data_IF_397633041119
#
_entry.id   IF_397633041119
#
_cell.length_a   1.000
_cell.length_b   1.000
_cell.length_c   1.000
_cell.angle_alpha   90.00
_cell.angle_beta   90.00
_cell.angle_gamma   90.00
#
_symmetry.space_group_name_H-M   'P 1'
#
loop_
_entity.id
_entity.type
_entity.pdbx_description
1 polymer ?
#
# COMPACT_ATOMS: atom_id res chain seq x y z
N UNK A 1 -7.69 19.88 -20.22
CA UNK A 1 -7.17 18.90 -19.66
C UNK A 1 -5.71 19.69 -18.83
N UNK A 2 -5.56 20.20 -17.86
CA UNK A 2 -4.13 20.18 -16.94
C UNK A 2 -3.47 19.67 -16.83
N UNK A 3 -2.28 19.06 -17.67
CA UNK A 3 -1.18 18.34 -17.79
C UNK A 3 -0.85 18.25 -16.14
N UNK A 4 -1.17 16.82 -15.83
CA UNK A 4 -0.32 16.42 -14.42
C UNK A 4 0.79 16.58 -15.06
N UNK A 5 2.26 16.90 -14.06
CA UNK A 5 3.45 16.94 -14.10
C UNK A 5 4.11 15.51 -14.01
N UNK A 6 4.98 15.06 -14.37
CA UNK A 6 5.48 13.46 -14.57
C UNK A 6 5.82 13.88 -13.20
N UNK A 7 6.50 14.47 -12.51
CA UNK A 7 6.73 14.21 -10.92
C UNK A 7 5.49 14.55 -9.87
N UNK A 8 3.94 14.61 -10.55
CA UNK A 8 3.01 15.31 -10.02
C UNK A 8 2.39 13.24 -9.42
N UNK A 9 2.21 12.80 -11.64
CA UNK A 9 2.14 11.83 -11.47
C UNK A 9 3.04 10.59 -10.79
N UNK A 10 4.65 10.45 -10.52
CA UNK A 10 4.78 9.52 -9.77
C UNK A 10 3.83 9.60 -8.27
N UNK A 11 4.20 10.78 -7.64
CA UNK A 11 3.25 11.52 -6.45
C UNK A 11 2.23 10.41 -6.15
N UNK A 12 1.11 10.54 -7.37
CA UNK A 12 0.35 9.86 -7.67
C UNK A 12 0.15 8.14 -7.37
N UNK A 13 1.54 7.89 -8.13
CA UNK A 13 1.59 6.37 -8.21
C UNK A 13 1.73 6.03 -6.56
N UNK A 14 3.28 6.46 -6.34
CA UNK A 14 3.25 6.36 -4.84
C UNK A 14 2.32 6.99 -3.88
N UNK A 15 1.32 7.41 -3.77
CA UNK A 15 0.39 7.37 -2.70
C UNK A 15 -0.37 6.20 -3.01
N UNK A 16 -0.64 6.00 -3.85
CA UNK A 16 -1.34 4.54 -4.23
C UNK A 16 -0.92 3.39 -3.47
N UNK A 17 0.80 3.00 -3.85
CA UNK A 17 1.51 2.10 -3.04
C UNK A 17 1.35 2.41 -1.72
N UNK A 18 2.03 3.29 -1.05
CA UNK A 18 2.43 3.51 0.17
C UNK A 18 0.99 3.43 1.17
N UNK A 19 -0.62 3.98 0.80
CA UNK A 19 -1.77 3.72 1.50
C UNK A 19 -2.09 2.49 1.54
N UNK A 20 -1.91 1.21 -0.29
CA UNK A 20 -2.16 0.35 0.50
C UNK A 20 -1.16 -1.09 1.11
N UNK A 21 -0.53 -0.51 0.94
CA UNK A 21 0.71 -0.53 1.47
C UNK A 21 0.44 -0.85 3.30
N UNK A 22 0.04 0.30 4.00
CA UNK A 22 -0.33 0.59 5.19
C UNK A 22 -1.44 -0.64 5.33
N UNK A 23 -2.67 -0.01 4.36
CA UNK A 23 -3.85 -1.00 4.92
C UNK A 23 -3.91 -2.45 4.83
N UNK A 24 -2.82 -3.02 3.57
CA UNK A 24 -2.94 -4.28 3.76
C UNK A 24 -2.20 -4.88 5.05
N UNK A 25 -0.78 -4.31 4.91
CA UNK A 25 0.02 -4.65 5.98
C UNK A 25 -0.90 -4.44 7.88
N UNK A 26 -1.69 -3.39 7.59
CA UNK A 26 -2.60 -3.87 8.74
C UNK A 26 -3.54 -5.01 9.20
N UNK A 27 -4.23 -5.03 8.40
CA UNK A 27 -4.46 -6.35 8.38
C UNK A 27 -3.84 -7.21 8.72
N UNK A 28 -2.95 -7.67 7.95
CA UNK A 28 -1.98 -8.68 8.25
C UNK A 28 -0.92 -9.01 9.24
N UNK A 29 -0.74 -7.74 9.77
CA UNK A 29 -0.54 -7.65 11.22
C UNK A 29 -1.08 -8.32 12.33
N UNK A 30 -2.77 -8.05 12.17
CA UNK A 30 -3.74 -8.29 12.97
C UNK A 30 -3.98 -10.36 12.54
N UNK A 31 -4.00 -10.51 11.70
CA UNK A 31 -3.72 -12.53 11.63
C UNK A 31 -2.57 -12.60 12.09
N UNK A 32 -1.65 -12.66 12.01
CA UNK A 32 -0.38 -12.72 12.26
C UNK A 32 -0.15 -12.60 13.99
N UNK A 33 -0.64 -11.24 14.62
CA UNK A 33 -0.46 -11.32 15.80
C UNK A 33 -1.85 -12.52 16.91
N UNK A 34 -3.13 -12.61 16.19
CA UNK A 34 -3.97 -13.88 16.71
C UNK A 34 -3.13 -14.90 16.51
N UNK A 35 -2.53 -15.66 15.75
CA UNK A 35 -1.70 -16.53 15.63
C UNK A 35 -0.32 -16.67 16.56
N UNK A 36 0.05 -15.18 16.50
CA UNK A 36 1.20 -15.84 18.05
C UNK A 36 0.53 -15.82 19.16
N UNK A 37 -0.78 -15.63 19.45
CA UNK A 37 -1.50 -15.30 21.03
C UNK A 37 -2.07 -16.74 20.60
N UNK A 38 -2.40 -17.39 19.77
CA UNK A 38 -3.48 -18.56 19.80
C UNK A 38 -2.69 -20.16 19.46
N UNK A 39 -1.20 -19.64 19.01
CA UNK A 39 -1.06 -20.59 17.86
C UNK A 39 0.43 -21.05 18.23
N UNK A 40 1.22 -20.04 17.29
CA UNK A 40 2.80 -20.16 17.39
C UNK A 40 3.78 -18.87 17.91
N UNK A 41 3.83 -18.56 19.09
CA UNK A 41 4.61 -17.30 19.74
C UNK A 41 5.59 -17.08 18.36
N UNK A 42 6.23 -17.92 17.64
CA UNK A 42 7.38 -17.15 16.87
C UNK A 42 6.58 -16.46 15.31
N UNK A 43 5.63 -16.32 14.97
CA UNK A 43 4.84 -16.75 13.35
C UNK A 43 5.25 -15.13 13.21
N UNK A 44 5.78 -14.20 14.21
CA UNK A 44 6.64 -13.22 13.78
C UNK A 44 7.96 -13.26 12.65
N UNK A 45 8.66 -14.18 12.60
CA UNK A 45 9.65 -14.77 12.05
C UNK A 45 9.34 -14.52 10.49
N UNK A 46 8.13 -15.17 9.95
CA UNK A 46 7.97 -15.62 8.87
C UNK A 46 6.84 -14.78 8.22
N UNK A 47 6.56 -13.88 9.08
CA UNK A 47 6.57 -12.48 8.76
C UNK A 47 7.39 -12.09 8.15
N UNK A 48 8.49 -11.05 8.92
CA UNK A 48 9.76 -10.77 8.90
C UNK A 48 10.41 -11.17 7.42
N UNK A 49 10.67 -12.46 7.16
CA UNK A 49 11.32 -13.09 6.31
C UNK A 49 10.34 -13.07 5.10
N UNK A 50 8.94 -13.15 4.65
CA UNK A 50 8.32 -12.75 3.64
C UNK A 50 8.57 -11.33 3.14
N UNK A 51 8.82 -10.53 4.23
CA UNK A 51 9.14 -8.91 3.98
C UNK A 51 10.26 -8.95 3.37
N UNK A 52 11.17 -9.44 3.64
CA UNK A 52 12.70 -9.49 3.58
C UNK A 52 13.05 -8.12 4.92
N UNK A 53 12.89 -8.48 5.67
CA UNK A 53 13.01 -7.29 7.55
C UNK A 53 13.89 -8.60 7.85
N UNK A 54 15.27 -7.84 8.26
CA UNK A 54 16.54 -8.36 8.58
C UNK A 54 16.25 -7.39 9.99
N UNK A 55 15.40 -7.61 11.14
CA UNK A 55 15.29 -6.78 12.27
C UNK A 55 15.67 -7.73 13.04
N UNK A 56 16.58 -7.69 14.51
CA UNK A 56 16.86 -8.58 15.65
C UNK A 56 15.51 -8.46 16.60
N UNK A 57 14.43 -9.17 15.96
CA UNK A 57 12.90 -9.60 17.12
C UNK A 57 12.84 -10.03 17.62
N UNK A 58 12.97 -9.52 19.30
CA UNK A 58 13.02 -11.26 19.98
C UNK A 58 11.97 -11.91 20.20
N UNK A 59 10.82 -10.89 20.19
CA UNK A 59 9.55 -10.92 20.67
C UNK A 59 8.54 -10.29 19.92
N UNK A 60 7.26 -10.54 20.51
CA UNK A 60 5.66 -10.34 19.89
C UNK A 60 5.84 -8.82 19.50
N UNK A 61 6.32 -8.37 20.76
CA UNK A 61 5.84 -6.63 21.65
C UNK A 61 6.87 -5.87 20.51
N UNK A 62 8.32 -6.27 20.45
CA UNK A 62 9.40 -5.87 19.91
C UNK A 62 8.94 -6.07 18.61
N UNK A 63 8.65 -7.10 18.04
CA UNK A 63 7.61 -6.89 16.96
C UNK A 63 6.56 -6.30 16.01
N UNK A 64 5.90 -5.59 17.18
CA UNK A 64 4.68 -4.47 16.76
C UNK A 64 5.31 -3.28 16.70
N UNK A 65 6.27 -3.65 17.88
CA UNK A 65 6.85 -1.56 18.03
C UNK A 65 7.67 -1.82 16.76
N UNK A 66 8.15 -2.47 16.28
CA UNK A 66 9.12 -2.73 15.08
C UNK A 66 8.21 -2.12 13.80
N UNK A 67 7.71 -3.39 13.29
CA UNK A 67 6.75 -2.87 12.38
C UNK A 67 5.68 -1.88 12.12
N UNK A 68 5.06 -1.61 13.03
CA UNK A 68 3.75 -0.46 12.91
C UNK A 68 4.67 1.18 13.19
N UNK A 69 6.29 1.03 13.65
CA UNK A 69 5.89 2.26 14.63
C UNK A 69 7.49 2.56 14.30
N UNK A 70 8.41 1.61 13.66
CA UNK A 70 10.03 2.15 13.22
C UNK A 70 10.29 2.68 12.08
N UNK A 71 10.64 4.19 12.26
CA UNK A 71 11.06 4.87 11.01
C UNK A 71 11.99 4.33 10.00
N UNK A 72 13.20 4.09 10.89
CA UNK A 72 14.01 2.70 10.01
C UNK A 72 13.64 1.60 8.91
N UNK A 73 12.82 1.13 9.54
CA UNK A 73 12.12 -0.05 8.78
C UNK A 73 11.26 0.51 7.72
N UNK A 74 11.70 0.35 6.26
CA UNK A 74 11.13 0.82 5.41
C UNK A 74 9.75 0.36 4.98
N UNK A 75 9.43 -1.22 5.36
CA UNK A 75 7.89 -1.78 5.51
C UNK A 75 7.28 -1.27 6.58
N UNK A 76 7.31 -0.26 7.38
CA UNK A 76 6.79 -0.03 8.88
C UNK A 76 5.35 0.31 8.56
N UNK A 77 4.28 0.32 9.07
CA UNK A 77 3.38 1.09 8.78
C UNK A 77 3.42 2.64 8.90
N UNK A 78 3.79 2.84 9.82
CA UNK A 78 4.29 4.46 9.89
C UNK A 78 5.59 5.47 8.60
N UNK A 79 6.41 4.60 8.55
CA UNK A 79 7.09 5.12 7.04
C UNK A 79 6.13 5.01 6.18
N UNK A 80 5.56 4.11 5.82
CA UNK A 80 4.33 4.15 5.04
C UNK A 80 3.30 5.38 4.88
N UNK A 81 3.00 5.42 5.87
CA UNK A 81 2.00 6.66 6.38
C UNK A 81 2.28 7.99 6.24
N UNK A 82 3.49 8.09 6.84
CA UNK A 82 4.57 9.26 6.16
C UNK A 82 4.75 9.22 5.06
N UNK A 83 4.89 9.07 3.93
CA UNK A 83 5.37 8.96 2.62
C UNK A 83 3.96 8.96 1.78
N UNK A 84 3.09 8.48 2.38
CA UNK A 84 1.04 8.78 1.85
C UNK A 84 0.71 10.07 1.91
N UNK A 85 1.13 10.56 3.27
CA UNK A 85 0.79 11.79 3.56
C UNK A 85 1.62 13.11 3.08
N UNK A 86 2.56 12.88 3.07
CA UNK A 86 3.93 13.92 2.40
C UNK A 86 2.99 14.09 0.86
N UNK A 87 3.16 12.79 0.14
CA UNK A 87 2.59 12.91 -0.86
C UNK A 87 1.04 13.44 -1.59
N UNK A 88 -0.02 13.17 -0.80
CA UNK A 88 -1.38 13.58 -0.22
C UNK A 88 -1.34 15.42 -0.34
N UNK A 89 -0.29 16.07 0.44
CA UNK A 89 -0.11 17.47 0.73
C UNK A 89 0.19 17.97 -0.32
N UNK A 90 1.36 17.32 -1.26
CA UNK A 90 1.88 18.10 -2.79
C UNK A 90 0.68 17.84 -3.72
N UNK A 91 -0.47 16.99 -3.54
CA UNK A 91 -1.42 16.57 -4.73
C UNK A 91 -2.38 17.15 -4.17
N UNK A 92 -2.28 18.10 -3.78
CA UNK A 92 -3.71 18.52 -2.66
C UNK A 92 -5.17 18.95 -3.44
N UNK A 93 -4.25 19.91 -4.67
CA UNK A 93 -4.96 20.53 -5.81
C UNK A 93 -5.65 19.33 -6.92
N UNK A 94 -4.92 18.12 -6.92
CA UNK A 94 -5.67 17.44 -7.59
C UNK A 94 -6.39 15.90 -6.94
N UNK A 95 -6.10 15.81 -5.54
CA UNK A 95 -6.98 14.75 -5.18
C UNK A 95 -8.44 15.16 -4.12
N UNK A 96 -8.43 16.40 -4.12
CA UNK A 96 -9.86 17.08 -3.15
C UNK A 96 -9.11 16.97 -1.65
N UNK A 97 -9.65 18.09 -0.72
CA UNK A 97 -9.50 18.30 0.48
C UNK A 97 -10.07 17.20 1.53
N UNK A 98 -11.20 16.71 1.67
CA UNK A 98 -11.93 15.53 1.52
C UNK A 98 -10.71 14.06 1.10
N UNK A 99 -10.53 13.79 0.23
CA UNK A 99 -9.40 12.50 0.69
C UNK A 99 -8.25 12.74 1.13
N UNK A 100 -7.23 13.99 1.32
CA UNK A 100 -6.40 14.54 1.74
C UNK A 100 -6.75 14.14 3.66
N UNK A 101 -8.16 14.58 4.60
CA UNK A 101 -8.13 14.08 5.52
C UNK A 101 -8.44 12.74 5.83
N UNK A 102 -9.03 12.57 5.07
CA UNK A 102 -8.86 10.65 5.36
C UNK A 102 -7.36 9.99 5.79
N UNK A 103 -6.22 10.45 4.47
CA UNK A 103 -5.23 9.67 4.84
C UNK A 103 -4.62 10.70 6.18
N UNK A 104 -4.30 11.80 6.12
CA UNK A 104 -4.36 12.69 7.95
C UNK A 104 -4.51 11.94 8.77
N UNK A 105 -6.00 11.46 8.93
CA UNK A 105 -6.73 11.05 10.08
C UNK A 105 -5.84 9.93 10.38
N UNK A 106 -5.71 8.59 9.22
CA UNK A 106 -4.94 7.64 9.12
C UNK A 106 -3.95 7.75 9.77
N UNK A 107 -2.74 8.84 9.30
CA UNK A 107 -0.93 9.42 9.57
C UNK A 107 -1.86 9.69 11.33
N UNK A 108 -2.48 10.59 11.45
CA UNK A 108 -2.37 10.92 12.76
C UNK A 108 -2.49 9.89 13.99
N UNK A 109 -3.65 8.89 13.71
CA UNK A 109 -4.36 7.53 14.23
C UNK A 109 -2.92 6.67 14.48
N UNK A 110 -1.76 6.02 13.41
CA UNK A 110 -0.32 6.03 13.97
C UNK A 110 0.19 6.71 14.41
N UNK A 111 0.22 7.70 14.51
CA UNK A 111 1.46 8.64 15.25
C UNK A 111 0.85 8.68 16.98
N UNK A 112 -0.25 8.17 17.36
CA UNK A 112 -0.38 7.93 18.59
C UNK A 112 -0.37 6.55 19.07
N UNK A 113 -0.47 5.17 18.35
CA UNK A 113 -0.47 4.10 18.39
C UNK A 113 0.70 3.80 19.60
N UNK A 114 1.95 4.65 19.35
CA UNK A 114 2.86 4.28 20.52
C UNK A 114 3.37 5.18 21.33
N UNK A 115 2.14 6.66 21.35
CA UNK A 115 2.71 7.66 22.52
C UNK A 115 2.67 7.29 23.96
N UNK A 116 1.72 6.32 24.28
CA UNK A 116 1.84 5.70 25.46
C UNK A 116 2.32 4.56 25.97
N UNK A 117 3.56 4.30 25.31
CA UNK A 117 4.01 2.85 25.64
C UNK A 117 3.41 1.35 25.71
N UNK A 118 1.98 1.33 25.56
CA UNK A 118 1.65 0.21 24.98
C UNK A 118 0.59 0.21 23.46
N UNK A 119 1.36 -0.31 22.33
CA UNK A 119 0.33 -0.21 21.31
C UNK A 119 -0.56 -1.73 21.55
N UNK A 120 -1.62 -1.29 21.17
CA UNK A 120 -3.30 -1.99 21.32
C UNK A 120 -3.15 -2.69 19.87
N UNK A 121 -3.29 -3.24 19.56
CA UNK A 121 -3.47 -3.93 17.86
C UNK A 121 -4.89 -3.55 17.82
N UNK A 122 -5.45 -3.30 18.33
CA UNK A 122 -7.26 -2.87 18.05
C UNK A 122 -7.00 -1.59 17.57
N UNK A 123 -6.56 -1.00 18.00
CA UNK A 123 -6.24 0.70 17.58
C UNK A 123 -5.68 0.73 16.03
N UNK A 124 -4.95 -0.77 15.68
CA UNK A 124 -4.99 -0.54 14.42
C UNK A 124 -6.38 -0.45 13.56
N UNK A 125 -7.33 -0.85 14.07
CA UNK A 125 -8.68 -0.88 13.18
C UNK A 125 -9.15 0.65 12.68
N UNK A 126 -8.42 1.77 13.49
CA UNK A 126 -8.96 2.83 13.44
C UNK A 126 -8.42 3.45 12.07
N UNK A 127 -6.85 2.64 12.24
CA UNK A 127 -6.37 3.15 10.70
C UNK A 127 -6.73 2.57 9.37
N UNK A 128 -7.12 0.98 9.56
CA UNK A 128 -7.69 0.38 8.48
C UNK A 128 -8.83 1.61 7.81
N UNK A 129 -10.12 1.96 9.22
CA UNK A 129 -11.25 2.44 8.24
C UNK A 129 -10.76 3.40 7.85
N UNK A 130 -9.89 4.82 8.27
CA UNK A 130 -9.75 6.25 7.56
C UNK A 130 -9.56 5.57 6.31
N UNK A 131 -8.66 4.38 5.89
CA UNK A 131 -7.65 4.32 4.92
C UNK A 131 -8.81 2.93 3.85
N UNK A 132 -9.88 2.86 4.54
CA UNK A 132 -11.26 2.13 3.80
C UNK A 132 -12.01 3.59 3.32
N UNK A 133 -12.34 4.17 3.97
CA UNK A 133 -12.52 5.69 3.72
C UNK A 133 -11.87 6.58 2.43
N UNK A 134 -11.02 6.71 2.86
CA UNK A 134 -9.42 7.10 1.54
C UNK A 134 -9.94 6.60 0.33
N UNK A 135 -10.27 5.37 0.35
CA UNK A 135 -10.72 4.27 -1.16
C UNK A 135 -11.51 5.15 -1.88
N UNK A 136 -12.77 4.95 -0.98
CA UNK A 136 -14.13 5.42 -1.22
C UNK A 136 -14.12 6.93 -1.79
N UNK A 137 -13.32 7.41 -0.73
CA UNK A 137 -12.66 9.18 -1.23
C UNK A 137 -12.40 9.25 -2.46
N UNK A 138 -11.39 8.48 -2.97
CA UNK A 138 -10.80 8.14 -3.98
C UNK A 138 -11.93 7.86 -5.40
N UNK A 139 -12.61 7.21 -5.00
CA UNK A 139 -13.65 6.67 -6.14
C UNK A 139 -14.90 8.34 -6.37
N UNK A 140 -15.42 8.89 -5.29
CA UNK A 140 -16.31 9.57 -5.03
C UNK A 140 -15.82 11.12 -5.24
N UNK A 141 -14.92 11.60 -5.43
CA UNK A 141 -14.50 12.92 -5.23
C UNK A 141 -13.76 13.37 -6.18
N UNK A 142 -12.80 12.11 -6.49
CA UNK A 142 -11.69 12.49 -7.90
C UNK A 142 -12.51 12.73 -8.80
N UNK A 143 -12.81 13.43 -9.78
CA UNK A 143 -13.15 13.52 -10.93
C UNK A 143 -12.65 13.33 -12.11
N UNK A 144 -11.38 13.54 -11.59
CA UNK A 144 -10.53 13.85 -13.28
C UNK A 144 -9.73 12.06 -13.02
N UNK A 145 -10.38 11.42 -14.27
CA UNK A 145 -10.12 9.74 -14.07
C UNK A 145 -8.36 9.54 -14.68
N UNK A 146 -7.70 10.05 -14.81
CA UNK A 146 -6.13 10.07 -15.00
C UNK A 146 -5.66 9.85 -13.64
N UNK A 147 -6.37 11.24 -12.89
CA UNK A 147 -5.21 11.38 -11.56
C UNK A 147 -6.40 9.96 -10.43
N UNK A 148 -7.79 9.59 -10.82
CA UNK A 148 -7.55 8.23 -9.88
C UNK A 148 -7.34 7.56 -10.46
N UNK A 149 -6.92 7.14 -11.71
CA UNK A 149 -6.52 5.71 -12.19
C UNK A 149 -5.23 5.73 -12.05
N UNK A 150 -3.99 6.48 -12.08
CA UNK A 150 -2.78 6.56 -11.40
C UNK A 150 -3.09 5.97 -10.23
N UNK A 151 -3.68 6.53 -8.77
CA UNK A 151 -3.89 5.99 -7.74
C UNK A 151 -3.89 4.73 -7.64
N UNK A 152 -4.96 4.09 -8.58
CA UNK A 152 -5.61 2.94 -8.42
C UNK A 152 -4.17 1.81 -9.04
N UNK A 153 -3.34 2.80 -10.13
CA UNK A 153 -2.59 1.30 -10.49
C UNK A 153 -1.20 1.27 -9.69
N UNK A 154 -0.98 2.19 -8.81
CA UNK A 154 -0.35 2.18 -7.48
C UNK A 154 -0.94 1.23 -6.24
N UNK A 155 -1.96 1.20 -6.02
CA UNK A 155 -2.73 0.31 -5.36
C UNK A 155 -2.75 -1.07 -5.83
N UNK A 156 -2.70 -1.11 -6.65
CA UNK A 156 -3.16 -2.76 -7.25
C UNK A 156 -1.76 -3.65 -7.40
N UNK A 157 -0.83 -2.52 -7.84
CA UNK A 157 0.69 -2.71 -8.05
C UNK A 157 1.57 -3.53 -6.42
N UNK A 158 0.74 -2.64 -5.30
CA UNK A 158 1.21 -2.68 -3.98
C UNK A 158 0.16 -4.00 -3.94
N UNK A 159 -0.87 -4.07 -3.86
CA UNK A 159 -1.55 -5.41 -3.67
C UNK A 159 -1.41 -6.48 -4.40
N UNK A 160 -0.62 -6.67 -5.34
CA UNK A 160 0.14 -7.88 -5.74
C UNK A 160 1.26 -8.00 -5.34
N UNK A 161 2.21 -7.60 -5.13
CA UNK A 161 3.43 -7.55 -4.26
C UNK A 161 3.01 -8.64 -2.70
N UNK A 162 2.21 -7.10 -2.22
CA UNK A 162 1.73 -7.87 -0.65
C UNK A 162 1.15 -9.37 -1.09
N UNK A 163 0.64 -9.31 -2.02
CA UNK A 163 -0.35 -10.85 -1.99
C UNK A 163 0.35 -12.18 -2.52
N UNK A 164 1.55 -11.84 -3.06
CA UNK A 164 2.26 -13.14 -3.87
C UNK A 164 3.02 -13.34 -2.21
N UNK A 165 3.67 -12.07 -1.55
CA UNK A 165 4.67 -12.20 -0.22
C UNK A 165 3.97 -13.25 0.61
N UNK A 166 2.38 -13.17 0.75
CA UNK A 166 1.98 -13.29 1.67
C UNK A 166 0.90 -14.75 1.56
N UNK A 167 1.34 -15.22 0.43
CA UNK A 167 0.73 -16.56 -0.67
C UNK A 167 -0.72 -16.65 -0.58
N UNK A 168 -1.15 -15.45 -0.90
CA UNK A 168 -2.60 -15.77 -0.99
C UNK A 168 -3.14 -16.22 -2.28
N UNK A 169 -4.20 -16.11 -2.13
CA UNK A 169 -4.56 -17.49 -3.44
C UNK A 169 -4.68 -17.06 -4.75
N UNK A 170 -4.08 -17.66 -5.63
CA UNK A 170 -3.64 -17.39 -7.03
C UNK A 170 -5.10 -16.53 -7.89
N UNK A 171 -6.60 -17.11 -7.36
CA UNK A 171 -7.71 -16.25 -7.36
C UNK A 171 -7.81 -14.59 -7.49
N UNK A 172 -7.02 -14.20 -6.11
CA UNK A 172 -7.03 -13.23 -5.63
C UNK A 172 -6.00 -12.28 -6.20
N UNK A 173 -4.65 -12.82 -6.70
CA UNK A 173 -3.81 -12.49 -7.17
C UNK A 173 -4.58 -12.29 -8.54
N UNK A 174 -4.85 -13.51 -9.39
CA UNK A 174 -5.32 -12.91 -10.50
C UNK A 174 -6.09 -11.91 -10.76
N UNK A 175 -7.35 -11.61 -9.89
CA UNK A 175 -8.29 -10.27 -9.94
C UNK A 175 -7.79 -9.01 -9.50
N UNK A 176 -6.65 -8.92 -8.78
CA UNK A 176 -5.75 -7.67 -8.98
C UNK A 176 -4.91 -7.27 -10.43
N UNK A 177 -4.03 -8.25 -11.00
CA UNK A 177 -3.98 -8.31 -12.24
C UNK A 177 -5.05 -7.92 -13.24
N UNK A 178 -5.84 -8.50 -13.24
CA UNK A 178 -6.62 -8.03 -14.48
C UNK A 178 -7.32 -6.70 -13.81
N UNK A 179 -7.82 -5.95 -12.79
CA UNK A 179 -7.82 -4.61 -12.29
C UNK A 179 -6.77 -3.51 -12.39
N UNK A 180 -5.70 -4.09 -12.52
CA UNK A 180 -4.22 -3.20 -13.11
C UNK A 180 -4.27 -3.14 -14.44
N UNK A 181 -4.22 -4.15 -15.18
CA UNK A 181 -4.38 -3.95 -16.79
C UNK A 181 -5.44 -3.01 -16.81
N UNK A 182 -6.84 -3.30 -16.70
CA UNK A 182 -7.97 -2.33 -16.92
C UNK A 182 -7.63 -0.91 -16.47
N UNK A 183 -6.95 -0.48 -15.68
CA UNK A 183 -6.98 0.74 -14.87
C UNK A 183 -5.61 1.51 -15.79
N UNK A 184 -4.44 0.78 -16.62
CA UNK A 184 -3.30 1.21 -17.08
C UNK A 184 -3.90 1.65 -18.62
N UNK A 185 -4.67 0.43 -19.07
CA UNK A 185 -5.43 1.01 -20.33
C UNK A 185 -6.35 1.94 -20.37
N UNK A 186 -6.85 2.55 -19.24
CA UNK A 186 -6.96 3.64 -19.42
C UNK A 186 -6.19 5.03 -19.15
N UNK A 187 -4.92 4.82 -19.17
CA UNK A 187 -4.10 5.90 -18.57
C UNK A 187 -3.66 6.44 -20.42
N UNK A 188 -4.18 5.47 -21.46
CA UNK A 188 -3.48 5.98 -22.60
C UNK A 188 -2.16 5.79 -22.63
N UNK A 189 -1.65 4.93 -23.23
CA UNK A 189 0.00 4.34 -22.78
C UNK A 189 0.19 3.04 -23.75
N UNK A 190 -0.22 3.63 -25.50
CA UNK A 190 0.08 2.32 -26.31
C UNK A 190 1.41 1.69 -26.24
N UNK A 191 2.06 2.09 -26.30
CA UNK A 191 3.52 1.12 -25.95
C UNK A 191 4.19 0.55 -24.84
N UNK A 192 3.76 0.78 -23.75
CA UNK A 192 4.12 0.22 -22.43
C UNK A 192 3.03 -1.36 -21.98
N UNK A 193 1.92 -0.97 -22.60
CA UNK A 193 0.59 -1.80 -22.65
C UNK A 193 0.86 -3.13 -22.73
N UNK A 194 2.02 -3.60 -24.32
CA UNK A 194 1.92 -4.43 -24.91
C UNK A 194 2.85 -5.60 -23.72
N UNK A 195 3.55 -4.93 -23.57
CA UNK A 195 5.22 -5.55 -22.50
C UNK A 195 3.94 -6.05 -21.23
N UNK A 196 3.45 -4.87 -20.88
CA UNK A 196 2.99 -5.44 -19.36
C UNK A 196 1.81 -6.22 -19.32
N UNK A 197 1.20 -6.21 -20.52
CA UNK A 197 0.10 -7.27 -20.27
C UNK A 197 0.89 -8.76 -20.39
N UNK A 198 2.16 -9.00 -21.36
CA UNK A 198 2.85 -10.16 -21.61
C UNK A 198 3.14 -10.45 -19.89
N UNK A 199 4.06 -9.87 -19.27
CA UNK A 199 4.41 -9.79 -17.63
C UNK A 199 2.85 -10.02 -17.07
N UNK A 200 1.87 -9.42 -17.03
CA UNK A 200 0.73 -9.87 -16.00
C UNK A 200 0.31 -11.42 -16.22
N UNK A 201 0.77 -11.82 -17.93
CA UNK A 201 -0.04 -13.49 -18.01
C UNK A 201 0.86 -14.29 -17.82
N UNK A 202 2.38 -13.98 -17.92
CA UNK A 202 3.60 -15.19 -17.11
C UNK A 202 3.14 -15.12 -15.65
N UNK A 203 3.26 -16.65 -15.56
CA UNK A 203 3.16 -17.08 -14.79
C UNK A 203 5.17 -17.08 -13.73
N UNK A 204 5.41 -16.55 -14.30
CA UNK A 204 7.45 -16.69 -13.74
C UNK A 204 7.48 -15.20 -13.18
N UNK A 205 6.54 -14.49 -13.92
CA UNK A 205 6.85 -12.97 -13.99
C UNK A 205 6.97 -12.47 -12.42
N UNK A 206 7.54 -11.83 -11.44
CA UNK A 206 7.95 -11.49 -10.17
C UNK A 206 7.21 -10.29 -9.96
N UNK A 207 6.69 -9.79 -8.79
CA UNK A 207 5.99 -8.40 -8.36
C UNK A 207 7.26 -7.52 -8.27
N UNK A 208 7.99 -8.02 -8.67
CA UNK A 208 8.56 -6.55 -8.93
C UNK A 208 9.17 -6.43 -10.40
N UNK A 209 9.06 -7.36 -11.35
CA UNK A 209 9.04 -7.12 -12.59
C UNK A 209 7.82 -5.81 -12.87
N UNK A 210 6.81 -6.62 -12.41
CA UNK A 210 5.65 -5.76 -12.65
C UNK A 210 5.49 -3.94 -12.37
N UNK A 211 6.33 -3.88 -11.00
CA UNK A 211 6.47 -2.75 -10.31
C UNK A 211 7.19 -2.20 -11.44
N UNK A 212 8.73 -2.86 -11.90
CA UNK A 212 9.46 -2.04 -12.67
C UNK A 212 8.74 -1.62 -13.89
N UNK A 213 8.07 -2.41 -14.65
CA UNK A 213 7.43 -2.44 -15.78
C UNK A 213 7.00 -1.19 -15.26
N UNK A 214 5.78 -0.73 -14.94
CA UNK A 214 4.46 -0.11 -14.18
C UNK A 214 5.24 1.45 -13.93
N UNK A 215 6.14 1.53 -13.47
CA UNK A 215 7.31 2.38 -12.56
C UNK A 215 8.06 3.03 -13.95
N UNK A 216 7.61 2.85 -15.55
CA UNK A 216 8.45 3.29 -16.66
C UNK A 216 7.15 4.38 -16.94
N UNK A 217 5.92 4.27 -16.47
CA UNK A 217 4.98 4.89 -16.77
C UNK A 217 5.07 6.82 -16.37
N UNK A 218 5.56 6.78 -15.27
CA UNK A 218 5.82 7.37 -14.77
C UNK A 218 7.22 8.23 -13.76
N UNK A 219 8.13 7.97 -14.81
CA UNK A 219 9.20 8.49 -14.79
C UNK A 219 9.34 9.72 -16.26
#
# INVERSE_FOLDING_TARGET
MDNVSVNKANCLYWLGRYTERAYKLSHIITEFYDRMVDYDSTAYKEFCARLGIDIDVSDKESFLKTIISDENCPSSIKTSMSKAYDNSIILREQIDTETVAYIQLAYNNVMRLFSNDHCRIYDLQNVIDNLMSFWGAVDDYIIDDYVRDTIKVGKYVERIDIFTRFDRSEYKIKGCKNRLKRYIHHLDTDHICYDLDEILESSVASPDDIAACVGKLFK
#
